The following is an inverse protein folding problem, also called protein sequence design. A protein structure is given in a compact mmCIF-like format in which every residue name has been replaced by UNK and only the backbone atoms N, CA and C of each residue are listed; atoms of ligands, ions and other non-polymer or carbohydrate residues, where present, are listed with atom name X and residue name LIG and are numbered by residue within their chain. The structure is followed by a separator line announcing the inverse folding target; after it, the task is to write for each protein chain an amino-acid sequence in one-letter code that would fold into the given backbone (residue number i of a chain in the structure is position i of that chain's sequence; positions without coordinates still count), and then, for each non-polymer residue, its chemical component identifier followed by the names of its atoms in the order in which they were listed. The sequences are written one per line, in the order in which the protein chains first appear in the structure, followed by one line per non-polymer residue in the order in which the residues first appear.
data_IF_030390924605
#
_entry.id   IF_030390924605
#
_cell.length_a   1.000
_cell.length_b   1.000
_cell.length_c   1.000
_cell.angle_alpha   90.00
_cell.angle_beta   90.00
_cell.angle_gamma   90.00
#
_symmetry.space_group_name_H-M   'P 1'
#
loop_
_entity.id
_entity.type
_entity.pdbx_description
1 polymer ?
#
# COMPACT_ATOMS: atom_id res chain seq x y z
N UNK A 1 -5.82 4.37 25.45
CA UNK A 1 -5.62 4.54 24.23
C UNK A 1 -6.02 5.95 24.15
N UNK A 2 -4.52 6.28 23.23
CA UNK A 2 -4.54 8.22 22.59
C UNK A 2 -4.16 8.34 21.34
N UNK A 3 -3.74 7.20 20.57
CA UNK A 3 -3.83 7.48 19.24
C UNK A 3 -3.15 8.64 18.51
N UNK A 4 -2.65 9.67 18.94
CA UNK A 4 -1.50 10.38 18.70
C UNK A 4 -0.33 10.21 17.74
N UNK A 5 0.30 8.91 18.16
CA UNK A 5 1.39 8.23 17.13
C UNK A 5 1.21 7.21 16.58
N UNK A 6 1.72 6.63 15.35
CA UNK A 6 1.31 5.19 14.49
C UNK A 6 1.93 4.22 15.59
N UNK A 7 1.48 3.33 15.70
CA UNK A 7 1.52 1.76 16.87
C UNK A 7 3.02 1.80 16.67
N UNK A 8 3.68 1.78 15.58
CA UNK A 8 5.24 0.84 15.36
C UNK A 8 5.58 2.08 15.74
N UNK A 9 5.76 3.00 15.30
CA UNK A 9 6.86 4.22 16.08
C UNK A 9 6.67 4.25 17.43
N UNK A 10 5.82 4.19 18.45
CA UNK A 10 4.73 4.02 19.87
C UNK A 10 6.40 2.20 20.07
N UNK A 11 5.98 1.18 19.57
CA UNK A 11 6.52 0.40 20.00
C UNK A 11 8.46 0.17 20.03
N UNK A 12 8.36 0.74 18.42
CA UNK A 12 9.87 0.63 18.44
C UNK A 12 10.36 1.78 19.17
N UNK A 13 9.48 2.94 19.41
CA UNK A 13 10.89 4.05 20.78
C UNK A 13 10.45 3.58 21.83
N UNK A 14 9.57 3.05 22.37
CA UNK A 14 9.33 1.75 23.43
C UNK A 14 10.70 1.11 23.33
N UNK A 15 10.66 -0.19 22.69
CA UNK A 15 11.85 -0.83 22.69
C UNK A 15 13.32 -0.35 22.56
N UNK A 16 13.31 0.93 21.57
CA UNK A 16 14.66 1.22 21.40
C UNK A 16 15.44 2.24 23.10
N UNK A 17 14.34 2.45 23.75
CA UNK A 17 13.93 2.76 25.18
C UNK A 17 14.92 1.86 26.49
N UNK A 18 14.01 0.84 25.92
CA UNK A 18 14.05 -0.44 26.54
C UNK A 18 15.25 -1.71 26.40
N UNK A 19 16.28 -1.49 26.25
CA UNK A 19 17.41 -2.17 25.67
C UNK A 19 17.45 -3.76 26.06
N UNK A 20 16.37 -3.42 27.68
CA UNK A 20 17.09 -5.08 28.21
C UNK A 20 16.13 -6.32 27.34
N UNK A 21 14.94 -5.86 26.74
CA UNK A 21 14.42 -6.41 26.28
C UNK A 21 14.90 -7.23 24.57
N UNK A 22 14.51 -8.52 24.81
CA UNK A 22 15.39 -9.86 23.59
C UNK A 22 14.56 -9.53 22.62
N UNK A 23 15.21 -10.64 21.74
CA UNK A 23 14.42 -10.31 20.53
C UNK A 23 12.89 -11.06 21.23
N UNK A 24 13.10 -11.97 21.44
CA UNK A 24 11.45 -13.04 22.49
C UNK A 24 10.55 -11.87 22.87
N UNK A 25 11.24 -11.18 23.34
CA UNK A 25 10.18 -9.97 24.27
C UNK A 25 9.75 -8.54 23.51
N UNK A 26 10.57 -8.74 22.74
CA UNK A 26 10.13 -7.11 21.16
C UNK A 26 8.64 -8.22 20.67
N UNK A 27 8.98 -9.10 20.05
CA UNK A 27 8.32 -9.68 19.26
C UNK A 27 6.88 -10.30 19.98
N UNK A 28 6.73 -10.42 21.28
CA UNK A 28 5.95 -10.73 22.29
C UNK A 28 5.04 -9.53 22.03
N UNK A 29 5.79 -8.39 22.93
CA UNK A 29 5.32 -7.24 23.03
C UNK A 29 4.11 -6.59 21.85
N UNK A 30 4.91 -6.63 20.53
CA UNK A 30 4.55 -6.61 19.07
C UNK A 30 3.58 -7.30 19.17
N UNK A 31 3.23 -8.43 18.91
CA UNK A 31 1.89 -9.37 18.85
C UNK A 31 1.06 -9.23 19.53
N UNK A 32 0.97 -9.24 21.05
CA UNK A 32 0.26 -8.33 22.19
C UNK A 32 -0.14 -6.74 21.48
N UNK A 33 0.52 -5.83 20.96
CA UNK A 33 -0.08 -4.72 21.23
C UNK A 33 -0.69 -4.56 19.41
N UNK A 34 -0.48 -5.37 18.20
CA UNK A 34 -0.59 -5.08 17.30
C UNK A 34 -2.19 -6.45 17.21
N UNK A 35 -2.05 -7.11 18.05
CA UNK A 35 -3.37 -8.12 18.34
C UNK A 35 -4.42 -7.67 18.61
N UNK A 36 -4.53 -6.31 20.09
CA UNK A 36 -5.03 -5.90 20.55
C UNK A 36 -5.51 -4.97 19.49
N UNK A 37 -5.22 -4.00 18.86
CA UNK A 37 -5.37 -3.11 18.09
C UNK A 37 -6.29 -3.82 16.98
N UNK A 38 -5.64 -4.85 16.21
CA UNK A 38 -6.86 -5.13 15.13
C UNK A 38 -8.27 -6.03 15.71
N UNK A 39 -8.51 -5.99 16.95
CA UNK A 39 -9.18 -6.81 18.01
C UNK A 39 -9.86 -6.19 18.95
N UNK A 40 -9.76 -4.97 18.49
CA UNK A 40 -9.65 -3.55 20.08
C UNK A 40 -11.67 -3.92 20.47
N UNK A 41 -12.46 -3.66 19.88
CA UNK A 41 -13.37 -3.76 19.94
C UNK A 41 -14.42 -5.14 20.36
N UNK A 42 -14.05 -6.43 20.24
CA UNK A 42 -13.98 -7.64 20.55
C UNK A 42 -13.14 -7.71 22.38
N UNK A 43 -12.15 -7.09 22.13
CA UNK A 43 -11.21 -7.33 23.67
C UNK A 43 -11.40 -6.46 24.23
N UNK A 44 -12.16 -5.06 24.18
CA UNK A 44 -12.74 -4.37 25.23
C UNK A 44 -14.16 -4.88 25.71
N UNK A 45 -15.11 -5.58 24.64
CA UNK A 45 -15.79 -6.56 25.07
C UNK A 45 -16.14 -7.51 25.98
N UNK A 46 -14.63 -7.74 25.77
CA UNK A 46 -14.40 -9.16 26.77
C UNK A 46 -13.81 -8.77 27.72
N UNK A 47 -13.30 -7.32 27.58
CA UNK A 47 -12.51 -6.87 29.40
C UNK A 47 -13.35 -5.93 30.11
N UNK A 48 -12.21 -6.83 31.48
CA UNK A 48 -13.47 -6.14 32.89
C UNK A 48 -13.67 -4.99 33.02
N UNK A 49 -12.79 -4.16 32.10
CA UNK A 49 -12.51 -2.41 32.16
C UNK A 49 -11.92 -1.96 30.54
N UNK A 50 -12.49 -1.75 29.65
CA UNK A 50 -12.23 -1.11 28.81
C UNK A 50 -11.59 0.06 28.46
N UNK A 51 -11.42 1.22 30.08
CA UNK A 51 -10.77 1.78 29.57
C UNK A 51 -8.44 1.43 30.17
N UNK A 52 -8.84 0.55 30.87
CA UNK A 52 -7.83 -0.33 31.25
C UNK A 52 -6.80 -1.16 30.62
N UNK A 53 -5.60 -0.78 30.65
CA UNK A 53 -4.42 -1.44 29.64
C UNK A 53 -4.34 -2.69 30.59
N UNK A 54 -4.50 -2.69 31.39
CA UNK A 54 -3.91 -4.48 32.25
C UNK A 54 -5.45 -5.24 31.83
N UNK A 55 -6.28 -4.69 31.91
CA UNK A 55 -7.71 -5.73 31.22
C UNK A 55 -7.57 -5.83 30.03
N UNK A 56 -7.43 -5.27 29.41
CA UNK A 56 -7.57 -5.60 27.75
C UNK A 56 -6.24 -6.47 27.47
N UNK A 57 -5.27 -6.29 27.85
CA UNK A 57 -3.83 -7.32 27.90
C UNK A 57 -4.37 -8.87 28.50
N UNK A 58 -5.26 -8.82 29.48
CA UNK A 58 -5.82 -10.13 30.00
C UNK A 58 -6.65 -10.62 29.34
N UNK A 59 -7.71 -9.71 28.99
CA UNK A 59 -8.79 -10.26 27.87
C UNK A 59 -8.02 -10.85 26.41
N UNK A 60 -7.28 -10.02 26.08
CA UNK A 60 -6.77 -10.61 25.04
C UNK A 60 -5.49 -11.84 25.35
N UNK A 61 -5.10 -12.35 26.00
CA UNK A 61 -4.06 -13.21 26.51
C UNK A 61 -4.93 -14.86 26.93
N UNK A 62 -6.00 -14.19 27.60
CA UNK A 62 -6.97 -15.28 27.74
C UNK A 62 -7.49 -15.89 27.17
N UNK A 63 -7.81 -15.12 25.46
CA UNK A 63 -8.69 -15.62 24.60
C UNK A 63 -10.24 -15.46 24.82
N UNK A 64 -10.32 -14.55 25.75
CA UNK A 64 -11.68 -14.45 25.61
C UNK A 64 -12.69 -13.60 25.03
N UNK A 65 -11.61 -12.70 24.67
CA UNK A 65 -12.30 -12.23 23.18
C UNK A 65 -13.06 -12.49 21.86
N UNK A 66 -12.46 -13.73 21.82
CA UNK A 66 -12.36 -14.81 20.33
C UNK A 66 -13.97 -15.18 21.08
N UNK A 67 -14.94 -15.75 22.12
CA UNK A 67 -16.04 -15.73 22.51
C UNK A 67 -17.12 -14.47 22.37
N UNK A 68 -16.58 -13.15 22.51
CA UNK A 68 -17.24 -12.41 21.95
C UNK A 68 -19.10 -12.46 20.60
N UNK A 69 -19.94 -12.74 20.99
CA UNK A 69 -20.72 -13.10 20.20
C UNK A 69 -21.32 -12.42 19.58
N UNK A 70 -21.11 -11.80 18.52
CA UNK A 70 -21.92 -11.10 17.57
C UNK A 70 -23.37 -10.20 17.55
N UNK A 71 -24.35 -11.42 18.00
CA UNK A 71 -25.66 -11.16 18.21
C UNK A 71 -25.80 -10.59 18.99
N UNK A 72 -24.99 -10.12 20.36
CA UNK A 72 -25.32 -9.61 21.19
C UNK A 72 -24.44 -7.80 21.34
N UNK A 73 -23.36 -8.18 20.19
CA UNK A 73 -23.45 -6.14 20.08
C UNK A 73 -23.30 -5.89 18.76
N UNK A 74 -23.26 -4.81 18.45
CA UNK A 74 -23.39 -3.62 16.94
C UNK A 74 -22.47 -4.41 16.06
N UNK A 75 -22.76 -4.58 14.77
CA UNK A 75 -21.91 -4.90 13.86
C UNK A 75 -20.28 -4.19 13.85
N UNK A 76 -20.12 -3.42 13.99
CA UNK A 76 -18.62 -2.60 14.02
C UNK A 76 -17.74 -3.41 15.34
N UNK A 77 -18.36 -3.62 16.76
CA UNK A 77 -17.77 -4.87 17.54
C UNK A 77 -17.14 -6.62 16.78
N UNK A 78 -19.10 -7.12 16.11
CA UNK A 78 -18.82 -8.21 15.41
C UNK A 78 -17.46 -8.17 14.69
N UNK A 79 -17.46 -7.16 13.51
CA UNK A 79 -16.16 -7.01 12.82
C UNK A 79 -14.58 -6.14 13.10
N UNK A 80 -14.61 -6.06 13.93
CA UNK A 80 -13.54 -5.42 14.79
C UNK A 80 -13.19 -3.54 14.03
N UNK A 81 -14.53 -2.96 13.48
CA UNK A 81 -14.05 -1.94 12.43
C UNK A 81 -14.79 -1.07 13.49
N UNK A 82 -14.63 0.30 12.96
CA UNK A 82 -15.50 1.77 13.38
C UNK A 82 -16.50 1.37 12.52
N UNK A 83 -17.90 1.92 13.17
CA UNK A 83 -19.48 1.94 12.47
C UNK A 83 -19.32 3.02 11.46
N UNK A 84 -18.62 3.89 11.46
CA UNK A 84 -18.48 4.96 10.83
C UNK A 84 -18.05 4.28 9.00
N UNK A 85 -16.65 3.34 9.67
CA UNK A 85 -16.13 3.06 8.15
C UNK A 85 -16.50 1.27 7.97
N UNK A 86 -17.32 1.42 8.52
CA UNK A 86 -18.36 -0.21 7.78
C UNK A 86 -19.46 0.15 7.11
N UNK A 87 -20.28 1.21 7.00
CA UNK A 87 -21.06 1.70 6.62
C UNK A 87 -20.69 2.50 5.52
N UNK A 88 -19.66 2.35 5.30
CA UNK A 88 -19.16 3.23 3.73
C UNK A 88 -18.25 2.45 3.00
N UNK A 89 -17.94 1.13 3.96
CA UNK A 89 -17.35 -0.13 2.79
C UNK A 89 -17.85 -0.63 1.40
N UNK A 90 -16.91 -0.31 0.49
CA UNK A 90 -17.89 -0.49 -0.63
C UNK A 90 -17.41 -2.09 -1.53
N UNK A 91 -16.98 -2.84 -0.94
CA UNK A 91 -16.75 -4.18 -1.09
C UNK A 91 -17.26 -5.19 -1.08
N UNK A 92 -18.57 -4.97 -0.53
CA UNK A 92 -19.07 -6.61 -0.55
C UNK A 92 -20.55 -6.43 -0.72
N UNK A 93 -20.86 -7.08 -1.58
CA UNK A 93 -22.40 -7.43 -2.21
C UNK A 93 -23.13 -7.87 -1.04
N UNK A 94 -22.73 -8.81 -0.16
CA UNK A 94 -23.34 -9.21 1.26
C UNK A 94 -22.86 -9.03 2.89
N UNK A 95 -23.71 -9.30 3.80
CA UNK A 95 -23.43 -8.87 5.36
C UNK A 95 -22.68 -9.93 5.73
N UNK A 96 -22.91 -11.30 4.90
CA UNK A 96 -21.72 -12.61 5.65
C UNK A 96 -20.25 -11.87 4.62
N UNK A 97 -20.21 -11.56 3.53
CA UNK A 97 -19.10 -11.22 2.40
C UNK A 97 -18.43 -9.91 3.50
N UNK A 98 -18.94 -8.91 4.01
CA UNK A 98 -19.07 -8.00 4.20
C UNK A 98 -18.19 -8.30 6.07
N UNK A 99 -18.18 -9.22 6.38
CA UNK A 99 -17.93 -10.21 7.69
C UNK A 99 -16.80 -10.19 7.73
N UNK A 100 -16.91 -11.34 6.84
CA UNK A 100 -15.68 -12.44 6.15
C UNK A 100 -14.10 -11.01 5.53
N UNK A 101 -14.61 -10.16 4.63
CA UNK A 101 -13.33 -9.27 4.27
C UNK A 101 -13.13 -8.36 5.75
N UNK A 102 -14.17 -8.43 6.64
CA UNK A 102 -13.23 -6.96 7.93
C UNK A 102 -12.17 -7.89 9.00
N UNK A 103 -12.55 -9.50 8.88
CA UNK A 103 -11.88 -10.44 9.07
C UNK A 103 -10.39 -10.19 9.55
N UNK A 104 -10.68 -10.77 7.05
CA UNK A 104 -9.30 -10.56 6.56
C UNK A 104 -8.75 -9.49 6.86
N UNK A 105 -9.32 -8.03 6.73
CA UNK A 105 -8.41 -7.23 7.05
C UNK A 105 -8.21 -7.19 8.55
N UNK A 106 -8.53 -7.92 8.93
CA UNK A 106 -8.31 -7.77 10.50
C UNK A 106 -7.27 -8.99 11.20
N UNK A 107 -6.69 -9.86 10.18
CA UNK A 107 -5.75 -10.84 9.77
C UNK A 107 -4.24 -10.19 9.74
N UNK A 108 -3.25 -10.22 10.04
CA UNK A 108 -1.35 -10.02 10.06
C UNK A 108 -1.43 -10.07 8.44
N UNK A 109 -0.93 -9.09 7.73
CA UNK A 109 -0.13 -8.98 6.41
C UNK A 109 0.64 -10.06 6.54
N UNK A 110 1.11 -10.80 5.06
CA UNK A 110 2.01 -11.41 4.69
C UNK A 110 2.76 -10.51 4.53
N UNK A 111 4.45 -11.19 4.15
CA UNK A 111 5.78 -10.46 3.90
C UNK A 111 5.99 -10.60 2.28
N UNK A 112 5.70 -9.93 1.84
CA UNK A 112 6.09 -10.14 0.17
C UNK A 112 7.40 -8.95 -0.08
N UNK A 113 7.71 -9.76 -0.89
CA UNK A 113 9.18 -9.32 -1.62
C UNK A 113 9.17 -8.95 -3.09
N UNK A 114 9.36 -7.76 -3.85
CA UNK A 114 9.86 -7.70 -5.21
C UNK A 114 11.16 -7.89 -5.72
N UNK A 115 11.23 -8.90 -6.72
CA UNK A 115 12.39 -8.74 -7.06
C UNK A 115 13.04 -8.25 -8.21
N UNK A 116 13.88 -7.13 -8.10
CA UNK A 116 14.62 -6.86 -9.06
C UNK A 116 14.99 -6.73 -9.91
N UNK A 117 14.16 -6.79 -11.60
CA UNK A 117 14.72 -7.48 -12.40
C UNK A 117 15.74 -6.91 -12.90
N UNK A 118 16.75 -6.35 -12.79
CA UNK A 118 18.26 -5.57 -13.11
C UNK A 118 19.21 -6.56 -12.96
N UNK A 119 18.16 -6.95 -11.62
CA UNK A 119 19.83 -8.04 -10.68
C UNK A 119 19.73 -9.37 -10.79
N UNK A 120 18.39 -9.96 -11.47
CA UNK A 120 17.69 -11.49 -11.45
C UNK A 120 16.47 -11.87 -11.97
N UNK A 121 16.36 -13.20 -12.11
CA UNK A 121 15.30 -13.78 -12.40
C UNK A 121 14.52 -14.14 -11.68
N UNK A 122 12.95 -14.26 -11.03
CA UNK A 122 12.46 -14.85 -9.83
C UNK A 122 12.48 -15.84 -9.48
N UNK A 123 13.02 -16.80 -9.87
CA UNK A 123 13.28 -18.46 -9.62
C UNK A 123 14.51 -18.34 -8.94
N UNK A 124 15.78 -17.75 -9.90
CA UNK A 124 17.20 -17.35 -9.45
C UNK A 124 16.89 -17.30 -7.97
N UNK A 125 16.70 -15.61 -7.82
CA UNK A 125 16.32 -14.87 -6.60
C UNK A 125 15.83 -16.01 -5.27
N UNK A 126 14.85 -16.65 -5.80
CA UNK A 126 14.11 -17.93 -5.13
C UNK A 126 14.94 -18.87 -4.39
N UNK A 127 15.67 -19.22 -5.40
CA UNK A 127 16.69 -20.33 -4.93
C UNK A 127 18.34 -20.09 -4.15
N UNK A 128 18.35 -19.01 -4.32
CA UNK A 128 19.51 -18.05 -3.55
C UNK A 128 18.80 -17.95 -2.39
N UNK A 129 17.44 -17.85 -1.92
CA UNK A 129 17.14 -17.28 -0.66
C UNK A 129 16.87 -18.77 0.27
N UNK A 130 16.34 -19.48 -0.75
CA UNK A 130 16.26 -21.21 -0.07
C UNK A 130 17.67 -21.78 0.22
N UNK A 131 19.19 -21.38 -0.40
CA UNK A 131 19.79 -21.90 -0.08
C UNK A 131 20.19 -21.11 1.11
N UNK A 132 19.80 -20.24 1.53
CA UNK A 132 20.07 -19.11 3.09
C UNK A 132 19.01 -19.70 4.18
N UNK A 133 18.05 -21.15 3.76
CA UNK A 133 16.97 -21.18 4.48
C UNK A 133 15.95 -20.42 4.53
N UNK A 134 15.72 -19.74 3.54
CA UNK A 134 14.52 -18.86 3.81
C UNK A 134 13.64 -19.83 2.99
N UNK A 135 12.44 -19.45 3.30
CA UNK A 135 11.48 -20.40 2.82
C UNK A 135 10.88 -19.17 2.11
N UNK A 136 10.63 -19.50 0.54
CA UNK A 136 9.55 -18.54 -0.16
C UNK A 136 8.70 -18.99 -1.18
N UNK A 137 7.17 -18.42 -1.59
CA UNK A 137 6.47 -18.99 -2.28
C UNK A 137 6.43 -18.10 -3.54
N UNK A 138 6.20 -18.51 -4.80
CA UNK A 138 5.71 -17.28 -5.63
C UNK A 138 4.28 -16.42 -5.32
N UNK A 139 4.65 -15.27 -5.47
CA UNK A 139 3.36 -14.22 -5.13
C UNK A 139 2.34 -14.82 -6.33
N UNK A 140 0.99 -14.84 -5.95
CA UNK A 140 -0.21 -15.53 -6.96
C UNK A 140 -0.10 -14.49 -8.04
N UNK A 141 -0.30 -13.48 -7.93
CA UNK A 141 -0.40 -12.02 -9.25
C UNK A 141 0.25 -11.30 -9.71
N UNK A 142 1.91 -11.26 -9.18
CA UNK A 142 2.71 -10.03 -9.66
C UNK A 142 3.68 -11.35 -10.18
N UNK A 143 4.48 -11.46 -11.30
CA UNK A 143 5.65 -11.95 -11.83
C UNK A 143 6.94 -11.91 -11.34
N UNK A 144 6.91 -10.68 -10.50
CA UNK A 144 7.86 -10.38 -9.76
C UNK A 144 8.39 -10.73 -8.01
N UNK A 145 6.89 -11.32 -7.30
CA UNK A 145 6.68 -11.48 -6.19
C UNK A 145 7.12 -12.96 -5.63
N UNK A 146 7.38 -12.61 -4.36
CA UNK A 146 8.22 -13.51 -3.72
C UNK A 146 7.03 -13.39 -2.19
N UNK A 147 6.64 -14.32 -1.89
CA UNK A 147 5.66 -14.57 -0.21
C UNK A 147 6.76 -15.25 0.50
N UNK A 148 6.91 -14.40 1.33
CA UNK A 148 8.16 -15.30 2.63
C UNK A 148 7.23 -15.87 3.70
N UNK A 149 7.84 -17.27 3.97
CA UNK A 149 7.17 -18.32 4.71
C UNK A 149 7.73 -17.44 5.86
N UNK A 150 6.82 -17.69 6.95
CA UNK A 150 7.45 -17.25 8.65
C UNK A 150 7.81 -15.85 8.81
N UNK A 151 8.82 -15.52 10.01
CA UNK A 151 9.63 -14.44 10.18
C UNK A 151 10.94 -13.80 10.20
N UNK A 152 11.79 -14.88 9.22
CA UNK A 152 12.79 -14.51 8.81
C UNK A 152 13.23 -13.00 8.94
N UNK A 153 15.26 -13.00 9.62
CA UNK A 153 15.30 -11.69 9.65
C UNK A 153 16.00 -11.22 8.10
N UNK A 154 15.62 -10.74 7.29
CA UNK A 154 15.75 -10.05 5.96
C UNK A 154 16.49 -9.49 5.93
N UNK A 155 16.16 -8.13 6.56
CA UNK A 155 16.87 -6.42 6.68
C UNK A 155 18.46 -6.63 6.67
N UNK A 156 18.96 -7.94 7.07
CA UNK A 156 21.09 -8.00 6.87
C UNK A 156 21.11 -9.13 5.57
N UNK A 157 20.23 -9.44 5.07
CA UNK A 157 20.23 -10.01 3.88
C UNK A 157 21.11 -9.90 2.76
N UNK A 158 22.06 -10.67 2.02
CA UNK A 158 22.54 -10.26 1.19
C UNK A 158 22.21 -9.58 -0.12
N UNK A 159 20.98 -10.08 -0.50
CA UNK A 159 20.03 -9.98 -1.49
C UNK A 159 19.11 -8.31 -0.71
N UNK A 160 18.79 -8.07 0.23
CA UNK A 160 18.17 -6.99 0.47
C UNK A 160 19.49 -6.07 0.56
N UNK A 161 20.47 -6.15 0.70
CA UNK A 161 21.02 -4.82 0.77
C UNK A 161 22.20 -4.75 -0.23
N UNK A 162 22.05 -5.80 -1.56
CA UNK A 162 22.55 -5.65 -3.06
C UNK A 162 21.58 -4.87 -3.58
N UNK A 163 20.24 -5.07 -3.37
CA UNK A 163 19.13 -4.22 -4.07
C UNK A 163 18.33 -5.50 -4.95
N UNK A 164 19.20 -6.64 -4.49
CA UNK A 164 18.25 -7.71 -5.78
C UNK A 164 16.34 -7.83 -5.35
N UNK A 165 16.15 -7.38 -3.69
CA UNK A 165 14.79 -7.44 -3.54
C UNK A 165 14.64 -6.30 -2.75
N UNK A 166 13.29 -5.86 -2.76
CA UNK A 166 12.46 -4.93 -2.33
C UNK A 166 11.40 -5.44 -1.15
N UNK A 167 11.04 -5.05 0.59
CA UNK A 167 10.03 -4.90 0.85
C UNK A 167 8.85 -4.42 -0.03
N UNK A 168 7.83 -5.27 -0.53
CA UNK A 168 6.57 -4.51 -0.94
C UNK A 168 5.41 -5.34 -1.41
N UNK A 169 4.76 -4.95 -0.70
CA UNK A 169 3.21 -5.69 -0.77
C UNK A 169 2.85 -5.87 -2.40
N UNK A 170 1.94 -7.47 -2.76
CA UNK A 170 2.32 -7.88 -4.17
C UNK A 170 1.38 -6.73 -4.96
N UNK A 171 0.12 -6.27 -4.33
CA UNK A 171 -0.73 -5.41 -4.77
C UNK A 171 -0.41 -4.21 -4.92
N UNK A 172 0.95 -3.52 -4.37
CA UNK A 172 1.39 -2.23 -4.60
C UNK A 172 2.45 -2.58 -6.00
N UNK A 173 2.62 -3.93 -6.23
CA UNK A 173 3.73 -3.87 -7.19
C UNK A 173 2.80 -4.08 -8.58
N UNK A 174 1.19 -4.55 -8.89
CA UNK A 174 0.63 -4.00 -9.68
C UNK A 174 0.34 -2.99 -10.21
N UNK A 175 -0.08 -2.04 -8.88
CA UNK A 175 0.04 -0.92 -9.50
C UNK A 175 1.14 -0.12 -10.23
N UNK A 176 2.38 -0.20 -10.24
CA UNK A 176 3.35 -0.45 -10.68
C UNK A 176 3.98 -0.73 -11.85
N UNK A 177 3.25 -2.21 -12.33
CA UNK A 177 2.93 -3.15 -13.37
C UNK A 177 1.69 -1.93 -14.41
N UNK A 178 0.76 -1.13 -13.84
CA UNK A 178 -0.48 -0.55 -14.62
C UNK A 178 0.16 0.05 -14.78
N UNK A 179 1.18 0.84 -14.49
CA UNK A 179 1.55 2.27 -15.53
C UNK A 179 1.90 1.79 -16.63
N UNK A 180 3.05 0.73 -16.69
CA UNK A 180 2.95 0.25 -17.91
C UNK A 180 3.99 0.72 -18.43
N UNK A 181 4.79 1.19 -17.90
CA UNK A 181 6.43 2.27 -18.61
C UNK A 181 7.00 1.03 -19.45
N UNK A 182 7.73 2.00 -20.30
CA UNK A 182 8.47 1.40 -21.43
C UNK A 182 9.58 1.92 -21.57
N UNK A 183 10.87 1.25 -22.13
CA UNK A 183 12.21 1.40 -22.12
C UNK A 183 12.10 3.11 -23.18
N UNK A 184 13.29 4.13 -22.86
CA UNK A 184 13.17 5.41 -23.34
C UNK A 184 11.87 6.37 -23.02
N UNK A 185 11.27 6.38 -22.20
CA UNK A 185 9.75 7.00 -21.75
C UNK A 185 10.58 7.93 -20.57
N UNK A 186 9.62 9.11 -21.00
CA UNK A 186 9.55 10.26 -19.73
C UNK A 186 8.42 9.25 -18.65
N UNK A 187 9.12 8.95 -17.64
CA UNK A 187 8.05 8.43 -16.43
C UNK A 187 7.98 9.57 -15.25
N UNK A 188 6.71 9.89 -14.44
CA UNK A 188 7.07 10.94 -13.62
C UNK A 188 5.63 9.67 -12.52
N UNK A 189 6.35 9.45 -11.30
CA UNK A 189 5.74 9.12 -10.02
C UNK A 189 5.23 10.60 -9.17
N UNK A 190 4.58 10.94 -9.06
CA UNK A 190 3.81 12.33 -8.36
C UNK A 190 4.02 12.42 -7.02
N UNK A 191 3.46 11.18 -6.56
CA UNK A 191 3.52 10.99 -5.26
C UNK A 191 4.53 9.82 -4.95
N UNK A 192 5.82 9.92 -4.60
CA UNK A 192 6.74 8.93 -4.70
C UNK A 192 7.22 8.23 -3.40
N UNK A 193 7.13 9.24 -2.09
CA UNK A 193 7.57 8.84 -1.02
C UNK A 193 8.83 7.85 -0.73
N UNK A 194 8.55 7.39 -0.05
CA UNK A 194 9.74 5.65 -0.14
C UNK A 194 10.37 5.44 -1.39
N UNK A 195 9.26 5.69 -2.69
CA UNK A 195 9.68 5.40 -3.66
C UNK A 195 9.43 3.81 -4.15
N UNK A 196 8.71 2.71 -3.31
CA UNK A 196 8.62 1.67 -3.80
C UNK A 196 8.57 1.35 -5.05
N UNK A 197 7.42 1.73 -6.29
CA UNK A 197 6.69 2.29 -7.40
C UNK A 197 8.11 2.85 -8.87
N UNK A 198 8.93 3.90 -7.71
CA UNK A 198 10.10 4.19 -8.63
C UNK A 198 10.69 3.69 -9.40
N UNK A 199 11.28 2.69 -7.60
CA UNK A 199 12.41 1.75 -8.39
C UNK A 199 11.54 0.47 -8.64
N UNK A 200 10.67 0.37 -8.76
CA UNK A 200 9.63 -0.67 -9.63
C UNK A 200 10.07 -0.01 -11.38
N UNK A 201 9.59 1.05 -11.18
CA UNK A 201 9.17 1.99 -12.85
C UNK A 201 10.61 1.69 -13.30
N UNK A 202 12.13 2.64 -12.77
CA UNK A 202 12.98 2.24 -13.22
C UNK A 202 13.92 1.32 -13.64
N UNK A 203 13.90 -0.13 -12.74
CA UNK A 203 13.61 -1.34 -13.34
C UNK A 203 13.13 -2.17 -14.53
N UNK A 204 11.89 -1.70 -14.73
CA UNK A 204 11.13 -2.21 -16.21
C UNK A 204 11.34 -1.55 -17.22
N UNK A 205 11.69 0.00 -16.79
CA UNK A 205 12.37 0.74 -17.68
C UNK A 205 14.19 0.19 -18.17
N UNK A 206 14.21 -1.07 -17.41
CA UNK A 206 15.97 -1.55 -17.89
C UNK A 206 17.17 -0.20 -17.60
N UNK A 207 16.95 0.62 -16.89
CA UNK A 207 17.91 2.02 -17.02
C UNK A 207 18.10 3.10 -18.01
N UNK A 208 16.79 2.88 -19.03
CA UNK A 208 16.87 3.36 -20.36
C UNK A 208 15.30 4.63 -20.20
N UNK A 209 15.42 6.17 -20.54
CA UNK A 209 14.49 6.84 -20.73
C UNK A 209 14.74 7.51 -18.96
N UNK A 210 13.57 8.12 -18.24
CA UNK A 210 13.70 8.92 -17.09
C UNK A 210 12.58 8.70 -16.03
N UNK A 211 13.02 8.56 -15.04
CA UNK A 211 11.73 8.05 -13.78
C UNK A 211 11.99 9.76 -13.00
N UNK A 212 11.22 10.81 -13.00
CA UNK A 212 10.87 11.84 -12.41
C UNK A 212 10.35 11.18 -11.09
N UNK A 213 10.58 11.33 -9.86
CA UNK A 213 10.33 11.20 -8.41
C UNK A 213 9.86 12.31 -7.48
N UNK A 214 8.31 12.53 -7.73
CA UNK A 214 8.24 13.90 -6.76
C UNK A 214 7.81 13.76 -5.47
N UNK A 215 7.97 14.06 -4.30
CA UNK A 215 7.23 14.79 -3.41
C UNK A 215 7.59 15.58 -2.36
N UNK A 216 6.79 15.83 -1.11
CA UNK A 216 7.14 17.23 -0.43
C UNK A 216 8.25 16.95 0.53
N UNK A 217 7.83 15.63 0.95
CA UNK A 217 9.31 15.00 1.71
C UNK A 217 10.24 14.89 1.23
N UNK A 218 11.67 15.70 1.80
CA UNK A 218 12.96 15.44 1.26
C UNK A 218 13.17 14.49 1.80
N UNK A 219 13.24 14.49 3.10
CA UNK A 219 13.54 13.14 3.65
C UNK A 219 13.47 11.61 3.28
N UNK A 220 12.21 11.64 2.76
CA UNK A 220 11.52 9.96 1.88
C UNK A 220 12.65 9.86 0.52
N UNK A 221 12.74 11.33 -0.12
CA UNK A 221 13.21 11.11 -1.23
C UNK A 221 14.84 10.93 -1.12
N UNK A 222 15.51 11.31 0.05
CA UNK A 222 16.87 10.82 0.09
C UNK A 222 16.87 9.70 0.28
N UNK A 223 16.06 8.97 1.03
CA UNK A 223 15.88 7.32 1.27
C UNK A 223 15.75 6.76 -0.15
N UNK A 224 14.87 6.90 -1.16
CA UNK A 224 15.11 6.50 -2.20
C UNK A 224 16.11 6.60 -3.20
N UNK A 225 16.53 7.76 -3.09
CA UNK A 225 18.05 8.27 -3.73
C UNK A 225 18.95 7.26 -3.38
N UNK A 226 19.04 6.70 -2.22
CA UNK A 226 19.92 5.75 -1.53
C UNK A 226 19.43 4.23 -2.32
N UNK A 227 18.67 4.31 -1.89
CA UNK A 227 18.16 2.49 -2.69
C UNK A 227 17.87 2.44 -3.96
N UNK A 228 17.81 3.48 -4.81
CA UNK A 228 17.72 3.68 -6.26
C UNK A 228 19.55 3.38 -6.76
N UNK A 229 20.60 4.19 -5.88
CA UNK A 229 21.87 3.82 -6.09
C UNK A 229 21.94 2.02 -5.56
N UNK A 230 21.57 1.89 -4.63
CA UNK A 230 21.68 -0.11 -3.91
C UNK A 230 21.22 -0.68 -5.10
N UNK A 231 20.05 -0.50 -5.60
CA UNK A 231 19.54 -1.14 -6.75
C UNK A 231 20.14 -1.29 -8.23
N UNK A 232 21.14 0.17 -8.53
CA UNK A 232 21.75 -0.18 -9.64
C UNK A 232 21.21 0.49 -10.92
N UNK A 233 20.07 1.26 -10.15
CA UNK A 233 19.04 2.30 -10.90
C UNK A 233 19.42 3.73 -11.32
N UNK A 234 19.99 4.06 -12.27
CA UNK A 234 20.29 5.59 -13.07
C UNK A 234 19.81 6.23 -13.76
N UNK A 235 18.21 5.75 -13.80
CA UNK A 235 17.36 6.84 -14.35
C UNK A 235 16.05 7.24 -13.34
N UNK A 236 16.41 7.20 -12.23
CA UNK A 236 15.51 7.61 -11.14
C UNK A 236 16.15 9.12 -10.38
N UNK A 237 15.29 10.18 -11.14
CA UNK A 237 15.53 11.93 -10.44
C UNK A 237 14.67 12.56 -9.57
N UNK A 238 14.85 11.46 -8.30
CA UNK A 238 14.05 12.43 -6.91
C UNK A 238 14.36 13.86 -7.13
N UNK A 239 13.21 14.75 -6.47
CA UNK A 239 13.30 15.89 -6.93
C UNK A 239 12.08 16.31 -5.65
N UNK A 240 12.16 16.96 -4.61
CA UNK A 240 11.42 17.40 -3.47
C UNK A 240 10.91 18.76 -4.28
N UNK A 241 9.21 18.74 -4.06
CA UNK A 241 8.62 20.01 -4.78
C UNK A 241 7.76 20.20 -3.19
N UNK A 242 7.47 21.57 -3.22
CA UNK A 242 6.72 22.56 -2.65
C UNK A 242 5.00 21.51 -2.08
N UNK A 243 4.61 22.10 -3.10
CA UNK A 243 3.25 21.25 -3.39
C UNK A 243 3.03 20.61 -4.91
N UNK A 244 1.96 20.44 -5.21
CA UNK A 244 1.10 20.01 -6.48
C UNK A 244 1.32 21.49 -7.58
N UNK A 245 1.33 22.68 -7.27
CA UNK A 245 1.84 24.08 -8.02
C UNK A 245 3.05 24.51 -7.69
N UNK A 246 4.10 23.36 -7.62
CA UNK A 246 5.67 23.73 -7.92
C UNK A 246 5.95 24.26 -9.31
N UNK A 247 6.66 25.31 -9.42
CA UNK A 247 6.63 26.12 -10.41
C UNK A 247 7.89 25.15 -11.57
N UNK A 248 8.45 23.73 -11.19
CA UNK A 248 9.25 23.04 -11.49
C UNK A 248 8.23 22.05 -12.51
N UNK A 249 7.07 22.03 -12.07
CA UNK A 249 6.70 21.06 -12.54
C UNK A 249 5.64 21.77 -14.05
N UNK A 250 6.05 23.02 -14.29
CA UNK A 250 5.64 23.37 -15.56
C UNK A 250 6.60 23.16 -16.62
N UNK A 251 7.60 22.60 -16.14
CA UNK A 251 9.25 22.55 -17.40
C UNK A 251 8.23 20.97 -17.72
N UNK A 252 7.40 20.43 -17.47
CA UNK A 252 6.81 19.06 -17.47
C UNK A 252 5.67 18.93 -18.26
N UNK A 253 5.15 19.82 -18.02
CA UNK A 253 3.97 20.04 -18.50
C UNK A 253 3.66 19.90 -20.23
N UNK A 254 2.58 18.76 -20.39
CA UNK A 254 2.48 17.89 -21.99
C UNK A 254 3.71 17.04 -21.96
N UNK A 255 4.52 16.45 -21.45
CA UNK A 255 6.00 16.02 -21.85
C UNK A 255 6.06 14.85 -21.22
N UNK A 256 5.46 14.47 -19.94
CA UNK A 256 5.46 12.91 -19.34
C UNK A 256 4.64 12.08 -20.64
N UNK A 257 4.80 11.11 -21.24
CA UNK A 257 4.50 9.52 -21.78
C UNK A 257 3.79 8.69 -20.53
N UNK A 258 3.80 9.18 -19.40
CA UNK A 258 3.43 8.08 -18.16
C UNK A 258 3.13 8.91 -17.01
N UNK A 259 2.32 9.16 -15.95
CA UNK A 259 2.17 9.93 -15.09
C UNK A 259 1.75 8.72 -13.68
N UNK A 260 2.21 8.16 -12.65
CA UNK A 260 1.49 7.74 -11.57
C UNK A 260 1.80 8.60 -10.36
N UNK A 261 0.27 8.81 -10.03
CA UNK A 261 -0.09 9.56 -9.26
C UNK A 261 -0.88 8.18 -7.80
N UNK A 262 0.53 7.94 -6.99
CA UNK A 262 0.15 7.34 -5.56
C UNK A 262 -0.32 7.70 -4.51
N UNK A 263 -1.64 8.10 -4.57
CA UNK A 263 -2.31 9.44 -3.96
C UNK A 263 -2.09 8.99 -2.11
N UNK A 264 -1.49 10.75 -1.32
CA UNK A 264 -1.67 10.69 -0.26
C UNK A 264 -3.10 10.11 0.02
N UNK A 265 -3.56 8.95 0.82
CA UNK A 265 -4.83 8.53 1.27
C UNK A 265 -4.70 8.53 2.77
N UNK A 266 -5.91 8.00 3.03
CA UNK A 266 -6.31 7.66 4.45
C UNK A 266 -5.42 5.82 4.92
N UNK A 267 -5.14 5.51 4.24
CA UNK A 267 -4.36 4.10 4.15
C UNK A 267 -5.45 3.17 4.58
N UNK A 268 -6.59 3.24 4.79
CA UNK A 268 -7.18 2.41 5.38
C UNK A 268 -7.15 0.71 4.80
N UNK A 269 -6.90 0.66 3.23
CA UNK A 269 -6.74 -1.06 2.78
C UNK A 269 -5.14 -1.43 3.60
N UNK A 270 -4.22 -0.62 4.53
CA UNK A 270 -2.85 -1.22 5.07
C UNK A 270 -3.20 -1.41 6.32
N UNK A 271 -4.55 -1.58 6.90
CA UNK A 271 -4.90 -1.81 8.25
C UNK A 271 -4.14 -3.28 8.69
N UNK A 272 -3.97 -4.51 7.71
CA UNK A 272 -3.04 -5.68 8.40
C UNK A 272 -1.80 -5.00 8.83
N UNK A 273 -1.29 -4.30 8.44
CA UNK A 273 -0.03 -3.57 8.69
C UNK A 273 -0.06 -2.72 10.01
N UNK A 274 -0.40 -1.81 9.83
CA UNK A 274 -0.86 -0.62 10.51
C UNK A 274 -2.16 -0.49 11.31
N UNK A 275 -2.72 -1.97 11.83
CA UNK A 275 -4.11 -1.66 12.59
C UNK A 275 -4.56 -0.74 13.42
N UNK A 276 -3.91 0.07 14.02
CA UNK A 276 -3.87 1.66 15.01
C UNK A 276 -4.93 2.31 13.60
N UNK A 277 -4.51 2.31 12.63
CA UNK A 277 -5.41 3.42 11.17
C UNK A 277 -6.45 3.33 11.12
N UNK A 278 -7.78 2.58 11.07
CA UNK A 278 -9.03 2.33 11.38
C UNK A 278 -9.08 2.93 12.83
N UNK A 279 -8.27 3.03 13.75
CA UNK A 279 -9.00 3.87 15.38
C UNK A 279 -8.64 5.04 15.47
N UNK A 280 -7.17 5.34 14.40
CA UNK A 280 -6.92 6.67 14.40
C UNK A 280 -7.71 7.65 13.58
N UNK A 281 -8.32 7.40 12.35
CA UNK A 281 -9.29 8.13 11.71
C UNK A 281 -10.73 8.56 12.04
N UNK A 282 -11.13 9.53 11.92
CA UNK A 282 -12.65 9.83 11.67
C UNK A 282 -13.15 10.11 10.59
N UNK A 283 -14.44 9.83 10.73
CA UNK A 283 -15.40 9.85 9.05
C UNK A 283 -15.17 11.49 8.15
N UNK A 284 -14.89 12.94 9.49
CA UNK A 284 -14.42 13.92 8.58
C UNK A 284 -13.19 14.34 8.52
N UNK A 285 -12.55 13.52 8.85
CA UNK A 285 -10.75 13.19 8.14
C UNK A 285 -10.70 13.20 6.82
N UNK A 286 -11.76 12.25 6.02
CA UNK A 286 -11.76 11.65 4.69
C UNK A 286 -11.44 13.53 3.63
N UNK A 287 -12.39 13.92 3.81
CA UNK A 287 -13.02 15.06 2.92
C UNK A 287 -11.73 15.84 2.46
N UNK A 288 -10.80 16.28 3.56
CA UNK A 288 -10.17 17.07 3.57
C UNK A 288 -8.76 16.34 2.86
N UNK A 289 -8.26 15.11 2.32
CA UNK A 289 -7.77 14.06 1.65
C UNK A 289 -8.33 13.92 0.12
N UNK A 290 -9.50 13.69 0.57
CA UNK A 290 -10.50 13.94 -1.30
C UNK A 290 -10.01 15.30 -1.99
N UNK A 291 -10.05 16.06 -0.98
CA UNK A 291 -9.58 17.38 -1.85
C UNK A 291 -8.00 17.67 -1.94
N UNK A 292 -7.24 17.22 -1.53
CA UNK A 292 -6.10 16.87 -1.46
C UNK A 292 -5.78 15.82 -2.83
N UNK A 293 -6.23 15.08 -3.07
CA UNK A 293 -6.05 14.35 -4.23
C UNK A 293 -6.43 14.60 -5.30
N UNK A 294 -8.11 15.42 -5.34
CA UNK A 294 -8.04 15.82 -6.80
C UNK A 294 -7.35 17.26 -7.02
N UNK A 295 -6.69 17.79 -6.28
CA UNK A 295 -5.55 18.78 -6.67
C UNK A 295 -4.69 18.21 -7.17
N UNK A 296 -4.07 17.32 -6.67
CA UNK A 296 -2.91 16.60 -6.83
C UNK A 296 -3.18 15.77 -8.56
N UNK A 297 -4.47 15.05 -8.67
CA UNK A 297 -4.59 14.59 -9.76
C UNK A 297 -4.97 15.45 -11.22
N UNK A 298 -5.45 16.50 -10.69
CA UNK A 298 -5.38 17.87 -11.55
C UNK A 298 -4.09 17.91 -12.30
N UNK A 299 -3.14 18.20 -11.03
CA UNK A 299 -1.50 19.04 -11.40
C UNK A 299 -1.36 17.86 -12.25
N UNK A 300 -0.89 16.63 -11.85
CA UNK A 300 -0.09 15.74 -12.42
C UNK A 300 -1.01 15.33 -14.04
N UNK A 301 -2.46 15.57 -14.19
CA UNK A 301 -2.76 15.26 -15.52
C UNK A 301 -2.23 16.72 -16.46
N UNK A 302 -2.19 17.75 -16.14
CA UNK A 302 -1.08 18.61 -16.90
C UNK A 302 0.18 18.56 -17.32
N UNK A 303 0.33 17.05 -16.47
CA UNK A 303 2.64 16.66 -17.07
C UNK A 303 1.98 15.74 -18.16
N UNK A 304 0.97 14.80 -18.63
CA UNK A 304 0.52 13.78 -19.67
C UNK A 304 0.54 14.48 -21.11
N UNK A 305 1.82 13.79 -21.82
CA UNK A 305 1.41 14.30 -23.23
C UNK A 305 0.17 13.78 -23.54
N UNK A 306 -0.52 14.50 -24.75
CA UNK A 306 -1.59 13.30 -25.85
C UNK A 306 -0.94 12.51 -26.01
N UNK A 307 -2.07 11.08 -25.87
CA UNK A 307 -1.64 9.89 -25.90
C UNK A 307 -0.96 9.34 -25.24
N UNK A 308 -0.37 9.95 -24.05
CA UNK A 308 -0.06 9.28 -22.71
C UNK A 308 -0.85 8.49 -21.69
N UNK A 309 -0.47 8.56 -20.66
CA UNK A 309 -1.13 7.29 -19.30
C UNK A 309 -0.88 8.19 -18.26
N UNK A 310 -2.21 8.17 -17.58
CA UNK A 310 -2.21 8.91 -16.16
C UNK A 310 -2.65 7.87 -15.43
N UNK A 311 -1.85 6.97 -14.79
CA UNK A 311 -2.81 5.87 -13.17
C UNK A 311 -2.86 7.03 -11.86
N UNK A 312 -4.11 7.14 -11.75
CA UNK A 312 -4.19 7.66 -10.08
C UNK A 312 -4.38 5.79 -9.26
N UNK A 313 -3.62 6.09 -8.41
CA UNK A 313 -3.84 4.82 -6.96
C UNK A 313 -4.28 5.58 -6.13
N UNK A 314 -4.39 4.52 -5.00
CA UNK A 314 -4.43 4.83 -3.66
C UNK A 314 -4.26 3.73 -2.79
N UNK A 315 -4.36 3.22 -1.40
CA UNK A 315 -3.97 2.02 -0.60
C UNK A 315 -5.04 2.52 0.22
N UNK A 316 -6.18 3.13 -0.05
CA UNK A 316 -8.10 3.55 0.64
C UNK A 316 -9.03 2.17 -0.16
N UNK A 317 -9.43 1.78 1.11
CA UNK A 317 -10.89 1.25 0.48
C UNK A 317 -11.92 1.51 0.29
N UNK A 318 -12.03 3.33 0.48
CA UNK A 318 -13.33 4.26 0.36
C UNK A 318 -13.40 4.95 -0.79
N UNK A 319 -14.58 4.77 -1.21
CA UNK A 319 -15.27 5.13 -2.54
C UNK A 319 -15.03 6.07 -2.87
N UNK A 320 -14.94 6.91 -1.95
CA UNK A 320 -14.97 8.88 -1.74
C UNK A 320 -13.19 8.88 -2.26
N UNK A 321 -12.44 7.83 -1.76
CA UNK A 321 -11.26 8.20 -1.99
C UNK A 321 -10.64 7.65 -3.20
N UNK A 322 -11.59 7.08 -4.17
CA UNK A 322 -10.95 6.19 -4.95
C UNK A 322 -11.98 6.46 -6.49
N UNK A 323 -13.43 5.69 -6.23
CA UNK A 323 -14.03 5.57 -7.73
C UNK A 323 -14.82 7.38 -7.69
N UNK A 324 -15.15 7.75 -6.42
CA UNK A 324 -15.53 9.32 -7.06
C UNK A 324 -14.26 10.18 -7.49
N UNK A 325 -13.55 10.67 -6.81
CA UNK A 325 -12.26 11.19 -6.98
C UNK A 325 -11.86 10.73 -9.10
N UNK A 326 -11.71 9.44 -9.32
CA UNK A 326 -11.97 9.18 -10.50
C UNK A 326 -13.16 9.70 -11.66
N UNK A 327 -14.24 9.45 -10.61
CA UNK A 327 -15.24 10.25 -11.48
C UNK A 327 -15.43 11.62 -11.95
N UNK A 328 -14.99 12.48 -10.80
CA UNK A 328 -14.96 13.48 -10.89
C UNK A 328 -13.98 14.24 -11.61
N UNK A 329 -12.62 13.91 -11.49
CA UNK A 329 -12.16 13.92 -12.76
C UNK A 329 -12.49 13.82 -14.01
N UNK A 330 -12.77 12.68 -14.55
CA UNK A 330 -13.39 12.25 -16.02
C UNK A 330 -14.19 13.32 -16.05
N UNK A 331 -15.21 13.60 -15.00
CA UNK A 331 -16.08 14.42 -15.72
C UNK A 331 -15.40 16.37 -15.74
N UNK A 332 -14.64 16.41 -15.18
CA UNK A 332 -13.51 18.05 -15.38
C UNK A 332 -12.92 17.80 -16.41
N UNK A 333 -12.15 16.45 -16.91
CA UNK A 333 -11.51 16.44 -17.66
C UNK A 333 -11.08 15.32 -19.30
N UNK A 334 -12.24 16.04 -19.87
CA UNK A 334 -13.31 15.35 -20.95
C UNK A 334 -11.86 14.80 -22.18
N UNK A 335 -10.59 15.39 -22.06
CA UNK A 335 -9.75 14.72 -22.68
C UNK A 335 -9.28 13.34 -22.44
N UNK A 336 -9.45 12.93 -20.83
CA UNK A 336 -9.04 11.71 -20.45
C UNK A 336 -10.46 10.87 -20.56
N UNK A 337 -9.97 9.24 -20.72
CA UNK A 337 -10.56 8.06 -20.48
C UNK A 337 -10.45 7.11 -19.78
N UNK A 338 -10.75 6.35 -19.60
CA UNK A 338 -10.52 5.14 -18.91
C UNK A 338 -9.97 4.40 -19.22
N UNK A 339 -9.08 3.38 -19.27
CA UNK A 339 -8.10 2.39 -20.20
C UNK A 339 -8.27 1.16 -19.21
N UNK A 340 -9.21 -0.02 -19.42
CA UNK A 340 -9.43 -0.99 -18.45
C UNK A 340 -7.86 -1.70 -18.30
N UNK A 341 -7.93 -1.51 -16.71
CA UNK A 341 -6.96 -2.37 -16.33
C UNK A 341 -6.82 -3.37 -16.86
N UNK A 342 -6.96 -4.95 -16.47
CA UNK A 342 -7.09 -6.04 -16.55
C UNK A 342 -6.00 -6.75 -17.42
N UNK A 343 -6.50 -5.99 -18.94
CA UNK A 343 -6.30 -6.49 -20.02
C UNK A 343 -3.93 -6.13 -20.42
N UNK A 344 -4.09 -4.78 -19.47
CA UNK A 344 -2.79 -4.74 -19.61
C UNK A 344 -1.79 -5.46 -18.39
N UNK A 345 -2.40 -5.78 -17.44
CA UNK A 345 -1.53 -6.64 -16.56
C UNK A 345 -1.21 -7.60 -17.23
N UNK A 346 -2.31 -8.48 -17.22
CA UNK A 346 -2.39 -9.59 -18.28
C UNK A 346 -1.04 -9.71 -18.95
N UNK A 347 -0.79 -8.44 -19.76
CA UNK A 347 -0.03 -8.71 -21.13
C UNK A 347 1.62 -8.73 -20.06
N UNK A 348 1.62 -8.06 -19.23
CA UNK A 348 2.55 -8.33 -18.19
C UNK A 348 2.64 -9.43 -17.78
N UNK A 349 2.05 -10.22 -17.70
CA UNK A 349 2.53 -11.53 -16.94
C UNK A 349 1.59 -11.50 -15.25
N UNK A 350 0.72 -10.73 -15.52
CA UNK A 350 0.07 -10.61 -13.84
C UNK A 350 -1.24 -11.78 -14.38
N UNK A 351 -1.39 -12.50 -13.40
CA UNK A 351 -2.68 -13.74 -13.22
C UNK A 351 -3.95 -13.03 -12.16
N UNK A 352 -4.51 -12.04 -12.23
CA UNK A 352 -5.38 -11.50 -11.88
C UNK A 352 -6.38 -12.08 -12.94
N UNK A 353 -7.67 -12.76 -11.87
CA UNK A 353 -8.76 -13.22 -12.60
C UNK A 353 -10.13 -11.89 -13.49
N UNK A 354 -10.40 -12.42 -14.77
CA UNK A 354 -10.61 -11.72 -15.14
C UNK A 354 -12.49 -10.80 -14.41
N UNK A 355 -12.29 -9.58 -14.30
CA UNK A 355 -13.56 -8.75 -13.59
C UNK A 355 -14.06 -7.90 -14.45
N UNK A 356 -15.68 -7.72 -14.36
CA UNK A 356 -16.29 -6.57 -15.39
C UNK A 356 -15.97 -4.82 -15.43
N UNK A 357 -14.99 -4.79 -14.51
CA UNK A 357 -14.26 -3.22 -13.70
C UNK A 357 -13.24 -3.02 -15.06
N UNK A 358 -13.28 -1.80 -14.93
CA UNK A 358 -12.47 -0.85 -15.76
C UNK A 358 -11.01 -0.51 -14.92
N UNK A 359 -11.17 -0.48 -13.38
CA UNK A 359 -10.43 -0.14 -12.10
C UNK A 359 -9.92 -1.26 -11.74
N UNK A 360 -8.95 -1.66 -11.14
CA UNK A 360 -8.42 -2.20 -10.10
C UNK A 360 -8.37 -1.87 -8.60
N UNK A 361 -9.13 -3.13 -8.47
CA UNK A 361 -9.22 -3.31 -6.93
C UNK A 361 -8.78 -4.77 -6.29
N UNK A 362 -8.13 -4.23 -5.00
CA UNK A 362 -7.26 -5.67 -4.70
C UNK A 362 -7.64 -5.74 -2.80
N UNK A 363 -8.15 -6.93 -2.41
CA UNK A 363 -8.03 -6.58 -0.92
C UNK A 363 -7.73 -8.28 -0.07
N UNK A 364 -7.67 -8.14 0.80
CA UNK A 364 -7.23 -9.51 1.57
C UNK A 364 -7.77 -10.66 1.32
N UNK A 365 -9.28 -10.56 1.68
CA UNK A 365 -9.91 -11.55 1.28
C UNK A 365 -10.28 -12.57 0.00
N UNK A 366 -10.29 -11.62 -1.09
CA UNK A 366 -10.28 -12.51 -2.52
C UNK A 366 -8.74 -12.58 -3.24
N UNK A 367 -7.79 -11.48 -2.66
CA UNK A 367 -6.84 -11.26 -3.36
C UNK A 367 -5.37 -11.71 -2.41
N UNK A 368 -5.80 -11.72 -1.16
CA UNK A 368 -4.20 -12.09 -0.20
C UNK A 368 -3.51 -10.71 -0.58
N UNK A 369 -4.15 -10.10 -0.90
CA UNK A 369 -3.00 -8.52 -0.87
C UNK A 369 -3.63 -7.57 0.21
N UNK A 370 -3.01 -6.41 0.31
CA UNK A 370 -3.73 -5.19 0.82
C UNK A 370 -4.82 -4.90 0.38
N UNK A 371 -5.52 -3.47 0.91
CA UNK A 371 -6.47 -3.24 0.11
C UNK A 371 -5.67 -2.11 -0.78
N UNK A 372 -6.11 -2.11 -2.03
CA UNK A 372 -5.63 -1.04 -3.16
C UNK A 372 -6.56 -1.00 -4.17
N UNK A 373 -6.71 0.65 -4.61
CA UNK A 373 -7.42 0.80 -5.79
C UNK A 373 -6.17 1.59 -6.86
N UNK A 374 -6.52 1.45 -8.56
CA UNK A 374 -6.07 2.27 -8.84
C UNK A 374 -6.99 1.93 -10.24
N UNK A 375 -6.87 3.20 -11.11
CA UNK A 375 -7.85 3.62 -12.18
C UNK A 375 -6.51 4.21 -13.51
N UNK A 376 -6.77 4.02 -14.10
CA UNK A 376 -5.92 3.55 -15.52
C UNK A 376 -6.43 4.76 -16.55
N UNK A 377 -5.89 5.58 -16.80
CA UNK A 377 -6.39 6.79 -17.66
C UNK A 377 -5.69 7.08 -19.01
N UNK A 378 -6.10 7.28 -20.13
CA UNK A 378 -5.46 7.80 -21.53
C UNK A 378 -5.70 9.08 -21.48
N UNK A 379 -4.89 9.77 -21.89
CA UNK A 379 -5.14 11.59 -22.60
C UNK A 379 -5.50 10.88 -24.26
N UNK A 380 -6.21 11.77 -24.42
CA UNK A 380 -6.57 11.56 -25.87
C UNK A 380 -5.20 12.51 -26.80
N UNK A 381 -5.11 12.12 -28.06
CA UNK A 381 -4.19 12.34 -28.83
C UNK A 381 -4.32 13.59 -29.69
#
# INVERSE_FOLDING_TARGET
MQFEHPADQVVQHYTKRHRRLGARDRAQLADVVFGVLRHLRRVQAAATDAGDADALIAAWLSGAWQRVDAAGFGAGVAADMPDWLLARWPWADTPAEAQAMAEAFNQPAPLDLRVNVLRGKRDAVRAALAADGIETTPGRWSPLALRVVGKPALQRHPLMADGSLEVQDEGSQLLGMLVGARRGELVVDFCAGAGGKSLQLGATMRNAGRVHAFDVSAGRLSELALRAKRGGLSNIFPMAIADEHDPRLQRLAGKADRVLVDAPCSGLGTVRRAPDLKWRYRAEDIAPRVAAQQSILAAAAALVKPGGVLVYATCSVLAAENEAVVADFLATHPSFSLDPALPLLARQGAALPPDARDTLHLDPLHHATDGFFAARMVRQA
#
